data_IF_773248154573
#
_entry.id   IF_773248154573
#
_cell.length_a   1.000
_cell.length_b   1.000
_cell.length_c   1.000
_cell.angle_alpha   90.00
_cell.angle_beta   90.00
_cell.angle_gamma   90.00
#
_symmetry.space_group_name_H-M   'P 1'
#
loop_
_entity.id
_entity.type
_entity.pdbx_description
1 polymer ?
#
# COMPACT_ATOMS: atom_id res chain seq x y z
N UNK A 1 -53.49 20.29 37.15
CA UNK A 1 -53.43 20.37 35.72
C UNK A 1 -54.77 19.58 35.17
N UNK A 2 -55.42 20.10 34.13
CA UNK A 2 -55.98 18.74 33.41
C UNK A 2 -56.29 17.59 33.63
N UNK A 3 -57.43 16.44 34.12
CA UNK A 3 -57.22 15.12 33.89
C UNK A 3 -56.50 15.02 32.08
N UNK A 4 -57.06 15.41 31.11
CA UNK A 4 -56.34 15.63 30.04
C UNK A 4 -55.38 15.69 29.35
N UNK A 5 -54.76 17.18 30.43
CA UNK A 5 -52.87 17.01 30.52
C UNK A 5 -52.28 16.24 30.66
N UNK A 6 -53.08 15.74 32.37
CA UNK A 6 -51.85 14.09 32.31
C UNK A 6 -51.87 12.83 31.77
N UNK A 7 -53.06 12.62 31.00
CA UNK A 7 -53.27 11.60 30.08
C UNK A 7 -52.31 11.86 28.77
N UNK A 8 -52.32 13.09 28.19
CA UNK A 8 -51.25 13.40 26.77
C UNK A 8 -50.05 13.29 27.40
N UNK A 9 -49.64 13.76 29.10
CA UNK A 9 -48.39 13.92 29.60
C UNK A 9 -47.59 12.30 29.65
N UNK A 10 -48.24 11.49 30.04
CA UNK A 10 -48.25 10.01 30.26
C UNK A 10 -48.52 9.12 28.90
N UNK A 11 -49.15 9.50 28.10
CA UNK A 11 -49.19 8.89 26.42
C UNK A 11 -47.70 9.65 26.21
N UNK A 12 -47.38 10.83 25.92
CA UNK A 12 -46.39 11.07 25.23
C UNK A 12 -45.17 10.66 26.06
N UNK A 13 -45.23 10.82 27.20
CA UNK A 13 -43.98 9.32 28.15
C UNK A 13 -43.97 8.14 27.72
N UNK A 14 -45.10 7.66 27.49
CA UNK A 14 -44.52 5.74 27.08
C UNK A 14 -44.23 5.87 25.82
N UNK A 15 -44.43 6.87 24.91
CA UNK A 15 -44.09 6.84 23.03
C UNK A 15 -42.24 7.16 22.98
N UNK A 16 -42.02 8.29 24.35
CA UNK A 16 -41.02 8.54 24.54
C UNK A 16 -39.80 7.13 25.11
N UNK A 17 -40.59 6.50 26.18
CA UNK A 17 -39.70 5.53 26.84
C UNK A 17 -39.54 4.65 25.89
N UNK A 18 -40.57 4.38 25.09
CA UNK A 18 -40.39 3.15 23.95
C UNK A 18 -39.46 3.39 22.61
N UNK A 19 -39.33 4.84 22.65
CA UNK A 19 -38.54 5.43 21.62
C UNK A 19 -37.06 5.31 22.26
N UNK A 20 -36.71 5.61 23.38
CA UNK A 20 -35.34 5.25 24.07
C UNK A 20 -35.29 4.19 23.53
N UNK A 21 -36.18 2.70 24.26
CA UNK A 21 -35.63 1.20 24.52
C UNK A 21 -35.40 0.65 23.76
N UNK A 22 -36.01 1.69 22.06
CA UNK A 22 -35.99 1.00 20.98
C UNK A 22 -34.16 1.35 20.51
N UNK A 23 -33.37 2.49 20.90
CA UNK A 23 -32.35 2.90 20.50
C UNK A 23 -31.01 2.26 21.33
N UNK A 24 -31.22 2.44 22.15
CA UNK A 24 -30.69 0.89 23.93
C UNK A 24 -30.44 -0.03 22.97
N UNK A 25 -31.52 -1.03 22.60
CA UNK A 25 -31.74 -1.99 22.01
C UNK A 25 -30.92 -2.06 20.93
N UNK A 26 -31.08 -1.27 19.74
CA UNK A 26 -30.12 -1.16 18.75
C UNK A 26 -28.79 -1.11 18.85
N UNK A 27 -28.07 -0.23 20.22
CA UNK A 27 -27.32 -0.26 20.53
C UNK A 27 -26.12 -1.28 20.68
N UNK A 28 -27.03 -1.57 22.01
CA UNK A 28 -26.37 -3.16 22.18
C UNK A 28 -26.67 -4.19 21.49
N UNK A 29 -27.71 -4.26 20.39
CA UNK A 29 -27.49 -5.03 19.14
C UNK A 29 -26.11 -5.23 18.42
N UNK A 30 -25.85 -3.97 18.23
CA UNK A 30 -24.96 -3.39 17.07
C UNK A 30 -23.52 -2.90 17.83
N UNK A 31 -23.20 -3.31 19.06
CA UNK A 31 -22.25 -2.99 20.22
C UNK A 31 -21.20 -3.98 19.43
N UNK A 32 -21.23 -4.70 18.81
CA UNK A 32 -20.13 -5.54 18.20
C UNK A 32 -20.13 -5.29 16.38
N UNK A 33 -20.70 -4.18 16.07
CA UNK A 33 -20.23 -4.44 14.46
C UNK A 33 -19.49 -3.28 14.42
N UNK A 34 -18.59 -3.16 13.53
CA UNK A 34 -18.00 -2.75 13.22
C UNK A 34 -18.46 -1.63 12.54
N UNK A 35 -18.03 0.17 13.00
CA UNK A 35 -17.86 0.88 12.10
C UNK A 35 -19.55 1.31 12.84
N UNK A 36 -20.18 0.71 13.97
CA UNK A 36 -21.55 1.09 14.48
C UNK A 36 -21.05 2.23 15.71
N UNK A 37 -21.51 3.57 15.78
CA UNK A 37 -21.32 4.56 16.34
C UNK A 37 -22.82 4.66 17.28
N UNK A 38 -22.59 4.84 18.69
CA UNK A 38 -23.47 5.02 19.76
C UNK A 38 -24.41 6.01 19.51
N UNK A 39 -25.71 5.61 19.72
CA UNK A 39 -26.69 6.70 19.78
C UNK A 39 -27.68 6.93 20.56
N UNK A 40 -27.87 8.18 21.00
CA UNK A 40 -28.52 9.01 22.12
C UNK A 40 -29.88 9.87 21.57
N UNK A 41 -30.80 9.14 22.35
CA UNK A 41 -32.66 10.22 21.86
C UNK A 41 -31.76 11.81 22.32
N UNK A 42 -32.14 12.75 21.96
CA UNK A 42 -32.03 14.09 22.44
C UNK A 42 -33.72 14.67 22.86
N UNK A 43 -33.92 14.52 24.03
CA UNK A 43 -35.00 14.65 24.93
C UNK A 43 -35.24 16.31 24.78
N UNK A 44 -36.59 16.60 24.08
CA UNK A 44 -37.28 18.29 24.75
C UNK A 44 -38.60 17.90 25.63
N UNK A 45 -38.76 19.34 25.95
CA UNK A 45 -40.46 19.24 26.07
C UNK A 45 -41.04 19.92 25.17
N UNK A 46 -41.87 19.50 24.93
CA UNK A 46 -43.48 20.25 23.80
C UNK A 46 -43.18 21.94 24.48
N UNK A 47 -44.01 22.05 23.64
CA UNK A 47 -44.19 24.04 23.97
C UNK A 47 -45.10 23.97 24.82
N UNK A 48 -45.27 25.18 25.31
CA UNK A 48 -46.34 26.14 26.59
C UNK A 48 -47.52 25.42 26.69
N UNK A 49 -47.85 24.46 27.59
CA UNK A 49 -48.75 23.91 28.01
C UNK A 49 -49.33 22.59 27.66
N UNK A 50 -48.38 22.40 27.22
CA UNK A 50 -48.30 20.29 26.82
C UNK A 50 -46.92 20.09 27.49
N UNK A 51 -47.62 18.85 28.72
CA UNK A 51 -46.97 18.29 29.63
C UNK A 51 -46.29 16.92 29.06
N UNK A 52 -44.83 16.59 29.50
CA UNK A 52 -44.10 15.62 28.77
C UNK A 52 -43.00 15.82 28.64
N UNK A 53 -42.28 14.86 28.03
CA UNK A 53 -41.25 14.61 27.08
C UNK A 53 -41.35 13.79 25.47
N UNK A 54 -40.90 14.46 24.25
CA UNK A 54 -40.22 13.70 23.15
C UNK A 54 -39.12 13.74 22.52
N UNK A 55 -38.47 13.00 21.94
CA UNK A 55 -37.32 12.44 21.13
C UNK A 55 -37.42 13.98 20.16
N UNK A 56 -36.48 14.64 19.95
CA UNK A 56 -36.70 15.76 19.17
C UNK A 56 -35.73 15.21 18.07
N UNK A 57 -34.25 14.55 18.19
CA UNK A 57 -33.40 13.86 17.57
C UNK A 57 -33.20 12.89 18.03
N UNK A 58 -32.23 12.23 17.18
CA UNK A 58 -31.18 10.84 17.56
C UNK A 58 -29.70 11.04 16.88
N UNK A 59 -29.30 11.56 17.85
CA UNK A 59 -27.84 11.82 17.81
C UNK A 59 -26.87 10.67 17.92
N UNK A 60 -26.04 10.87 16.85
CA UNK A 60 -24.66 9.77 16.77
C UNK A 60 -23.58 10.69 17.99
N UNK A 61 -23.02 9.44 18.67
CA UNK A 61 -21.95 10.44 19.29
C UNK A 61 -20.30 10.37 18.69
N UNK A 62 -20.01 10.81 18.05
CA UNK A 62 -18.90 11.12 16.95
C UNK A 62 -18.35 11.92 17.66
N UNK A 63 -16.49 11.46 17.78
CA UNK A 63 -15.92 12.84 17.97
C UNK A 63 -14.99 12.85 16.33
N UNK A 64 -15.37 13.85 15.92
CA UNK A 64 -14.72 14.33 14.60
C UNK A 64 -13.28 14.42 14.30
N UNK A 65 -12.76 15.19 15.78
CA UNK A 65 -11.50 15.30 15.76
C UNK A 65 -10.55 13.65 15.44
N UNK A 66 -11.03 12.49 16.31
CA UNK A 66 -10.99 11.21 16.35
C UNK A 66 -11.12 10.93 14.97
N UNK A 67 -11.87 10.85 13.87
CA UNK A 67 -12.34 10.45 12.81
C UNK A 67 -11.56 10.95 11.76
N UNK A 68 -11.24 12.35 11.75
CA UNK A 68 -9.80 12.83 11.01
C UNK A 68 -8.98 12.27 11.29
N UNK A 69 -8.71 12.46 12.63
CA UNK A 69 -7.04 11.81 12.92
C UNK A 69 -7.15 9.71 11.98
N UNK A 70 -8.09 9.34 12.97
CA UNK A 70 -7.48 7.53 12.31
C UNK A 70 -8.21 7.72 10.69
N UNK A 71 -8.49 8.31 10.22
CA UNK A 71 -8.95 8.39 8.68
C UNK A 71 -6.97 8.66 8.37
N UNK A 72 -6.38 9.80 8.66
CA UNK A 72 -5.51 10.26 8.07
C UNK A 72 -4.05 8.78 8.58
N UNK A 73 -4.35 8.52 9.85
CA UNK A 73 -3.48 7.82 10.34
C UNK A 73 -3.32 6.31 9.38
N UNK A 74 -5.03 5.58 8.92
CA UNK A 74 -4.96 4.73 8.04
C UNK A 74 -4.48 4.90 6.58
N UNK A 75 -4.55 6.36 6.28
CA UNK A 75 -4.19 6.84 5.04
C UNK A 75 -2.35 6.35 4.91
N UNK A 76 -1.73 6.63 6.53
CA UNK A 76 -0.21 6.62 6.16
C UNK A 76 -0.04 5.26 6.46
N UNK A 77 -0.47 3.99 7.49
CA UNK A 77 -0.43 3.01 7.43
C UNK A 77 -0.60 2.02 5.71
N UNK A 78 -1.80 2.52 4.95
CA UNK A 78 -1.85 1.51 3.63
C UNK A 78 -0.64 2.20 2.55
N UNK A 79 -0.15 2.88 2.91
CA UNK A 79 0.85 3.83 1.87
C UNK A 79 2.11 2.88 2.06
N UNK A 80 2.49 2.34 3.45
CA UNK A 80 3.79 1.90 4.02
C UNK A 80 3.33 0.21 3.87
N UNK A 81 2.06 -0.02 4.18
CA UNK A 81 1.85 -1.22 3.72
C UNK A 81 1.88 -2.05 2.12
N UNK A 82 1.36 -1.07 1.08
CA UNK A 82 1.51 -1.39 -0.18
C UNK A 82 2.47 -1.00 -0.64
N UNK A 83 3.93 -0.74 0.01
CA UNK A 83 5.11 -0.31 -0.51
C UNK A 83 5.83 -1.80 0.32
N UNK A 84 5.37 -2.54 1.41
CA UNK A 84 6.01 -3.57 1.69
C UNK A 84 5.54 -4.76 1.34
N UNK A 85 4.13 -4.67 0.93
CA UNK A 85 3.44 -5.73 0.19
C UNK A 85 4.21 -5.72 -1.33
N UNK A 86 4.48 -4.59 -1.69
CA UNK A 86 4.75 -4.41 -3.62
C UNK A 86 6.16 -5.02 -3.58
N UNK A 87 6.94 -4.84 -2.73
CA UNK A 87 8.72 -5.37 -2.56
C UNK A 87 8.95 -7.10 -1.94
N UNK A 88 7.72 -7.61 -1.31
CA UNK A 88 7.39 -8.75 -0.92
C UNK A 88 8.88 -9.88 -1.99
N UNK A 89 7.66 -9.88 -3.37
CA UNK A 89 8.47 -11.00 -3.85
C UNK A 89 9.34 -10.70 -4.70
N UNK A 90 9.83 -9.96 -4.73
CA UNK A 90 11.34 -9.23 -5.27
C UNK A 90 12.51 -9.52 -4.11
N UNK A 91 11.93 -9.02 -3.21
CA UNK A 91 13.14 -9.26 -2.17
C UNK A 91 13.10 -10.55 -1.33
N UNK A 92 12.20 -11.51 -1.60
CA UNK A 92 12.03 -12.93 -0.92
C UNK A 92 13.46 -13.91 -2.66
N UNK A 93 13.06 -13.46 -4.08
CA UNK A 93 13.51 -13.67 -4.94
C UNK A 93 15.44 -13.62 -4.10
N UNK A 94 15.66 -12.52 -4.27
CA UNK A 94 17.07 -11.93 -3.50
C UNK A 94 17.58 -12.51 -2.44
N UNK A 95 16.95 -13.55 -1.50
CA UNK A 95 17.02 -13.73 -0.23
C UNK A 95 17.82 -12.86 0.61
N UNK A 96 18.53 -13.87 1.99
CA UNK A 96 18.97 -12.88 2.90
C UNK A 96 20.72 -13.24 2.35
N UNK A 97 21.13 -11.89 2.35
CA UNK A 97 22.94 -12.25 2.52
C UNK A 97 23.61 -12.84 2.95
N UNK A 98 24.37 -13.97 2.48
CA UNK A 98 24.91 -15.33 2.98
C UNK A 98 23.98 -16.59 2.44
N UNK A 99 22.73 -16.17 1.75
CA UNK A 99 22.11 -17.45 1.37
C UNK A 99 22.39 -18.40 0.13
N UNK A 100 23.53 -17.10 -0.69
CA UNK A 100 23.98 -18.37 -1.55
C UNK A 100 23.44 -17.98 -2.88
N UNK A 101 22.18 -17.33 -2.62
CA UNK A 101 21.05 -16.78 -4.02
C UNK A 101 21.36 -15.82 -4.85
N UNK A 102 21.70 -14.64 -4.02
CA UNK A 102 21.83 -13.47 -4.83
C UNK A 102 22.70 -13.10 -5.89
N UNK A 103 22.62 -12.30 -6.50
CA UNK A 103 24.02 -11.91 -7.61
C UNK A 103 24.96 -11.52 -6.66
N UNK A 104 25.53 -11.20 -5.70
CA UNK A 104 26.60 -10.82 -4.98
C UNK A 104 27.45 -12.05 -4.73
N UNK A 105 26.52 -12.75 -4.32
CA UNK A 105 26.97 -14.57 -3.57
C UNK A 105 27.59 -15.50 -5.00
N UNK A 106 26.57 -14.86 -5.80
CA UNK A 106 26.96 -15.77 -7.21
C UNK A 106 28.09 -15.37 -7.71
N UNK A 107 28.09 -14.03 -7.75
CA UNK A 107 29.59 -13.23 -8.14
C UNK A 107 30.52 -13.60 -7.40
N UNK A 108 30.89 -13.71 -6.48
CA UNK A 108 31.79 -14.52 -5.16
C UNK A 108 31.95 -16.13 -5.74
N UNK A 109 31.42 -16.84 -5.74
CA UNK A 109 31.20 -18.05 -6.69
C UNK A 109 32.01 -17.85 -7.59
N UNK A 110 31.38 -17.30 -8.10
CA UNK A 110 32.55 -17.51 -9.91
C UNK A 110 33.98 -16.61 -9.48
N UNK A 111 34.11 -15.75 -8.91
CA UNK A 111 35.40 -14.81 -8.39
C UNK A 111 36.65 -16.19 -7.87
N UNK A 112 35.92 -16.89 -6.78
CA UNK A 112 36.48 -18.62 -6.46
C UNK A 112 36.42 -18.99 -7.58
N UNK A 113 35.71 -19.56 -8.15
CA UNK A 113 35.97 -20.38 -9.40
C UNK A 113 36.98 -20.22 -10.82
N UNK A 114 37.03 -18.48 -10.54
CA UNK A 114 38.61 -18.13 -11.34
C UNK A 114 39.68 -18.10 -11.26
N UNK A 115 39.40 -17.72 -9.41
CA UNK A 115 40.52 -17.98 -8.62
C UNK A 115 41.44 -19.84 -8.60
N UNK A 116 40.74 -20.33 -8.70
CA UNK A 116 40.63 -21.73 -8.83
C UNK A 116 41.26 -22.19 -10.08
N UNK A 117 40.71 -22.14 -11.54
CA UNK A 117 41.43 -21.91 -12.66
C UNK A 117 42.76 -21.35 -12.60
N UNK A 118 43.28 -19.96 -12.10
CA UNK A 118 44.35 -19.69 -12.46
C UNK A 118 45.37 -20.30 -11.71
N UNK A 119 44.90 -21.63 -10.69
CA UNK A 119 45.70 -22.35 -9.99
C UNK A 119 46.22 -23.97 -11.00
N UNK A 120 44.96 -24.07 -11.98
CA UNK A 120 44.88 -25.02 -12.58
C UNK A 120 44.47 -24.98 -13.88
N UNK A 121 45.12 -24.03 -14.94
CA UNK A 121 44.81 -23.98 -15.87
C UNK A 121 44.68 -24.66 -16.70
N UNK A 122 45.38 -26.08 -17.09
CA UNK A 122 44.98 -26.89 -17.71
C UNK A 122 44.05 -28.00 -17.49
N UNK A 123 43.29 -27.69 -16.16
CA UNK A 123 41.99 -29.00 -15.64
C UNK A 123 40.83 -28.22 -16.60
N UNK A 124 40.27 -29.19 -17.63
CA UNK A 124 39.16 -29.59 -18.21
C UNK A 124 38.03 -29.03 -17.38
N UNK A 125 38.03 -29.45 -15.68
CA UNK A 125 36.96 -29.24 -15.12
C UNK A 125 37.01 -28.25 -14.37
N UNK A 126 38.24 -27.09 -14.25
CA UNK A 126 37.79 -26.30 -13.67
C UNK A 126 37.80 -24.85 -14.48
N UNK A 127 37.97 -25.35 -16.19
CA UNK A 127 37.52 -24.50 -16.96
C UNK A 127 35.68 -24.78 -16.92
N UNK A 128 35.63 -25.63 -17.42
CA UNK A 128 33.79 -25.91 -17.14
C UNK A 128 33.52 -25.61 -15.92
N UNK A 129 34.02 -25.20 -14.89
CA UNK A 129 33.26 -24.81 -13.44
C UNK A 129 33.38 -23.78 -13.22
N UNK A 130 33.85 -22.86 -14.13
CA UNK A 130 34.18 -21.55 -14.03
C UNK A 130 33.03 -21.30 -15.23
N UNK A 131 32.52 -22.11 -16.36
CA UNK A 131 32.50 -20.98 -16.88
C UNK A 131 30.21 -21.45 -16.64
N UNK A 132 30.05 -22.75 -15.91
CA UNK A 132 29.13 -22.81 -15.32
C UNK A 132 29.03 -21.44 -14.08
N UNK A 133 29.93 -21.12 -13.13
CA UNK A 133 29.66 -20.35 -12.05
C UNK A 133 29.59 -18.96 -12.92
N UNK A 134 29.64 -18.42 -14.23
CA UNK A 134 29.32 -17.27 -14.68
C UNK A 134 27.83 -17.39 -15.41
N UNK A 135 27.53 -18.53 -15.59
CA UNK A 135 26.11 -18.71 -16.01
C UNK A 135 25.27 -18.95 -14.87
N UNK A 136 25.81 -19.17 -13.87
CA UNK A 136 24.85 -19.01 -12.63
C UNK A 136 24.66 -17.70 -11.97
N UNK A 137 25.71 -16.82 -12.24
CA UNK A 137 25.85 -15.16 -12.23
C UNK A 137 25.15 -14.57 -12.71
N UNK A 138 24.93 -14.60 -14.56
CA UNK A 138 24.24 -14.03 -15.46
C UNK A 138 22.83 -14.71 -15.42
N UNK A 139 22.73 -15.64 -14.94
CA UNK A 139 21.22 -16.37 -14.50
C UNK A 139 20.75 -15.67 -13.41
N UNK A 140 21.32 -15.47 -12.65
CA UNK A 140 20.88 -14.83 -10.86
C UNK A 140 20.38 -13.40 -11.42
N UNK A 141 20.83 -12.78 -12.07
CA UNK A 141 21.02 -11.57 -12.37
C UNK A 141 19.94 -10.97 -13.48
N UNK A 142 19.82 -11.62 -14.44
CA UNK A 142 18.92 -12.05 -15.24
C UNK A 142 16.95 -11.98 -14.20
N UNK A 143 17.10 -13.13 -13.59
CA UNK A 143 15.97 -13.66 -12.84
C UNK A 143 15.68 -12.36 -11.89
N UNK A 144 16.42 -11.45 -10.83
CA UNK A 144 16.19 -9.92 -10.45
C UNK A 144 15.60 -9.64 -11.21
N UNK A 145 16.21 -8.98 -12.35
CA UNK A 145 15.63 -8.21 -13.82
C UNK A 145 14.23 -8.30 -14.03
N UNK A 146 14.17 -9.57 -14.11
CA UNK A 146 12.76 -10.78 -14.53
C UNK A 146 11.57 -10.46 -13.42
N UNK A 147 12.20 -10.64 -12.20
CA UNK A 147 11.07 -10.84 -11.14
C UNK A 147 10.69 -9.39 -10.85
N UNK A 148 11.81 -7.71 -10.71
CA UNK A 148 11.19 -6.60 -10.96
C UNK A 148 10.47 -6.15 -11.86
N UNK A 149 10.75 -6.65 -12.79
CA UNK A 149 9.87 -6.26 -14.13
C UNK A 149 8.57 -7.09 -13.86
N UNK A 150 7.94 -7.96 -13.27
CA UNK A 150 6.88 -8.98 -12.72
C UNK A 150 6.55 -8.14 -11.21
N UNK A 151 7.13 -7.38 -11.18
CA UNK A 151 6.59 -6.47 -9.63
C UNK A 151 6.24 -5.21 -10.49
N UNK A 152 6.73 -4.95 -11.44
CA UNK A 152 6.06 -3.37 -11.71
C UNK A 152 5.22 -3.69 -12.66
N UNK A 153 4.30 -5.04 -13.25
CA UNK A 153 3.61 -5.18 -13.84
C UNK A 153 2.26 -5.79 -12.70
N UNK A 154 2.78 -6.10 -11.29
CA UNK A 154 1.42 -6.58 -10.25
C UNK A 154 1.31 -4.85 -9.72
N UNK A 155 2.28 -3.94 -9.35
CA UNK A 155 2.12 -2.76 -8.92
C UNK A 155 0.94 -1.98 -10.00
N UNK A 156 1.37 -2.26 -11.51
CA UNK A 156 0.58 -1.73 -12.47
C UNK A 156 -0.92 -1.56 -12.63
N UNK A 157 -1.32 -3.65 -11.90
CA UNK A 157 -2.62 -4.10 -12.06
C UNK A 157 -2.88 -3.89 -10.97
N UNK A 158 -2.77 -3.37 -9.38
CA UNK A 158 -2.62 -2.95 -8.69
C UNK A 158 -3.65 -1.33 -7.86
N UNK A 159 -2.54 -0.65 -8.64
CA UNK A 159 -3.04 0.98 -8.98
C UNK A 159 -4.43 1.00 -9.60
N UNK A 160 -4.69 -0.10 -10.59
CA UNK A 160 -5.42 0.10 -11.54
C UNK A 160 -7.06 -0.67 -10.88
N UNK A 161 -6.91 -1.58 -9.92
CA UNK A 161 -7.63 -1.96 -9.05
C UNK A 161 -8.07 -1.05 -7.88
N UNK A 162 -7.12 -0.48 -6.75
CA UNK A 162 -7.51 0.72 -5.78
C UNK A 162 -8.27 1.82 -6.98
N UNK A 163 -7.97 2.23 -8.03
CA UNK A 163 -8.17 3.32 -8.68
C UNK A 163 -10.21 3.04 -9.43
N UNK A 164 -10.28 1.37 -9.68
CA UNK A 164 -11.17 0.82 -9.70
C UNK A 164 -12.99 1.47 -8.28
N UNK A 165 -11.59 0.86 -7.49
CA UNK A 165 -12.24 0.58 -5.97
C UNK A 165 -12.92 1.86 -5.66
N UNK A 166 -11.93 2.86 -5.44
CA UNK A 166 -12.02 4.29 -4.85
C UNK A 166 -13.41 5.19 -6.06
N UNK A 167 -13.32 5.01 -7.41
CA UNK A 167 -14.07 5.45 -8.02
C UNK A 167 -15.50 4.97 -7.82
N UNK A 168 -15.92 3.29 -7.45
CA UNK A 168 -17.12 2.97 -6.74
C UNK A 168 -16.94 2.81 -5.41
N UNK A 169 -16.09 3.40 -4.82
CA UNK A 169 -16.54 4.14 -3.00
C UNK A 169 -16.98 5.41 -2.98
N UNK A 170 -16.71 6.28 -4.31
CA UNK A 170 -16.91 7.63 -4.27
C UNK A 170 -18.38 7.78 -5.01
N UNK A 171 -18.59 6.62 -6.08
CA UNK A 171 -20.33 6.79 -6.76
C UNK A 171 -20.86 6.49 -5.67
N UNK A 172 -20.57 5.32 -4.55
CA UNK A 172 -21.65 5.12 -3.35
C UNK A 172 -21.66 6.35 -2.52
N UNK A 173 -20.76 6.57 -2.05
CA UNK A 173 -21.32 7.70 -1.27
C UNK A 173 -21.77 9.04 -1.49
N UNK A 174 -21.51 9.72 -2.93
CA UNK A 174 -23.17 10.20 -3.89
C UNK A 174 -24.34 9.60 -3.24
N UNK A 175 -24.66 8.19 -3.47
CA UNK A 175 -25.77 7.75 -3.78
C UNK A 175 -26.22 7.88 -2.34
N UNK A 176 -25.46 7.58 -1.27
CA UNK A 176 -25.73 7.84 0.04
C UNK A 176 -26.21 8.74 0.82
N UNK A 177 -25.38 9.71 0.42
CA UNK A 177 -25.13 11.15 0.24
C UNK A 177 -26.65 11.88 0.01
N UNK A 178 -27.06 11.05 -1.16
CA UNK A 178 -28.60 11.72 -1.42
C UNK A 178 -29.33 11.01 -1.14
N UNK A 179 -29.79 9.96 -0.92
CA UNK A 179 -30.61 9.27 0.12
C UNK A 179 -31.10 9.76 1.63
N UNK A 180 -29.80 10.11 1.73
CA UNK A 180 -29.69 10.58 3.20
C UNK A 180 -30.28 11.87 3.25
N UNK A 181 -30.58 12.74 2.15
CA UNK A 181 -31.23 13.88 1.81
C UNK A 181 -32.76 14.08 2.38
N UNK A 182 -33.12 12.73 2.10
CA UNK A 182 -34.64 12.69 1.75
C UNK A 182 -35.04 12.06 3.25
N UNK A 183 -34.29 11.83 4.09
CA UNK A 183 -34.56 12.15 5.99
C UNK A 183 -34.68 13.24 6.36
N UNK A 184 -35.28 13.16 7.49
CA UNK A 184 -35.29 14.76 8.02
C UNK A 184 -33.88 14.26 9.34
N UNK A 185 -33.11 15.56 9.17
CA UNK A 185 -32.33 15.40 10.05
C UNK A 185 -32.47 15.48 11.93
N UNK A 186 -31.59 14.09 12.00
CA UNK A 186 -31.71 13.56 13.54
C UNK A 186 -32.44 12.84 13.34
N UNK A 187 -33.46 12.10 12.32
CA UNK A 187 -34.15 11.14 12.21
C UNK A 187 -33.15 9.62 12.43
N UNK A 188 -33.93 8.59 13.03
CA UNK A 188 -32.94 7.47 13.09
C UNK A 188 -32.21 6.71 11.86
N UNK A 189 -33.22 6.81 10.29
CA UNK A 189 -32.69 7.03 9.16
C UNK A 189 -31.83 7.24 8.80
N UNK A 190 -31.55 9.02 9.04
CA UNK A 190 -30.68 9.67 8.75
C UNK A 190 -29.24 8.79 9.11
N UNK A 191 -29.48 8.78 10.86
CA UNK A 191 -28.09 8.39 11.59
C UNK A 191 -27.47 6.77 10.87
N UNK A 192 -28.24 5.91 10.34
CA UNK A 192 -28.47 5.38 9.20
C UNK A 192 -27.25 5.42 8.55
N UNK A 193 -27.95 5.96 7.59
CA UNK A 193 -27.12 6.75 6.82
C UNK A 193 -25.48 7.22 6.74
N UNK A 194 -25.89 7.98 7.61
CA UNK A 194 -24.36 8.65 7.90
C UNK A 194 -23.09 7.50 8.55
N UNK A 195 -23.47 6.31 8.95
CA UNK A 195 -23.10 5.51 9.53
C UNK A 195 -22.09 4.67 8.17
N UNK A 196 -23.20 4.14 7.39
CA UNK A 196 -23.02 4.21 6.01
C UNK A 196 -21.80 4.87 5.40
N UNK A 197 -22.15 6.17 5.56
CA UNK A 197 -21.29 6.89 4.50
C UNK A 197 -19.46 7.07 5.42
N UNK A 198 -19.48 6.38 6.67
CA UNK A 198 -18.08 7.15 7.85
C UNK A 198 -18.05 5.63 7.05
N UNK A 199 -18.45 4.47 6.79
CA UNK A 199 -17.69 3.26 6.58
C UNK A 199 -16.92 2.91 5.56
N UNK A 200 -18.21 3.91 4.49
CA UNK A 200 -17.38 3.84 2.93
C UNK A 200 -16.12 5.30 2.84
N UNK A 201 -16.15 6.43 4.02
CA UNK A 201 -15.26 7.47 3.69
C UNK A 201 -13.60 7.00 4.66
N UNK A 202 -14.47 5.79 5.75
CA UNK A 202 -12.70 5.39 5.81
C UNK A 202 -12.16 4.22 4.83
N UNK A 203 -12.85 3.80 3.55
CA UNK A 203 -12.42 3.18 3.07
C UNK A 203 -11.61 3.24 2.09
N UNK A 204 -12.21 4.87 1.46
CA UNK A 204 -11.67 6.16 0.70
C UNK A 204 -10.63 6.13 1.02
N UNK A 205 -10.34 6.45 2.79
CA UNK A 205 -8.92 6.84 3.15
C UNK A 205 -7.86 6.06 3.41
N UNK A 206 -8.42 4.67 3.17
CA UNK A 206 -7.07 3.58 3.20
C UNK A 206 -6.42 3.64 1.58
N UNK A 207 -7.23 4.28 0.18
CA UNK A 207 -7.24 4.52 -0.97
C UNK A 207 -6.04 6.08 -1.26
N UNK A 208 -6.92 6.62 -0.46
CA UNK A 208 -6.24 8.27 -0.71
C UNK A 208 -6.35 9.56 0.66
N UNK A 209 -5.38 9.54 0.63
CA UNK A 209 -5.44 11.20 1.79
C UNK A 209 -6.52 11.81 1.17
N UNK A 210 -7.33 12.24 2.50
CA UNK A 210 -8.99 12.45 2.61
C UNK A 210 -9.35 14.25 3.29
N UNK A 211 -9.54 15.07 3.31
CA UNK A 211 -10.60 16.02 3.88
C UNK A 211 -12.30 15.87 3.49
N UNK A 212 -12.87 15.78 4.12
CA UNK A 212 -14.42 15.66 3.98
C UNK A 212 -14.89 17.17 4.47
N UNK A 213 -15.97 17.56 3.84
CA UNK A 213 -16.40 18.80 4.02
C UNK A 213 -17.96 18.56 4.20
N UNK A 214 -19.17 18.88 5.11
CA UNK A 214 -20.36 18.91 5.19
C UNK A 214 -20.94 20.07 5.29
N UNK A 215 -21.55 20.44 4.08
CA UNK A 215 -22.39 21.59 3.86
C UNK A 215 -23.67 21.87 4.51
N UNK A 216 -24.33 22.57 4.91
CA UNK A 216 -25.74 23.07 5.82
C UNK A 216 -26.63 22.41 5.19
N UNK A 217 -26.60 22.26 3.88
CA UNK A 217 -28.19 20.94 3.40
C UNK A 217 -27.40 19.85 3.55
N UNK A 218 -26.71 19.23 4.01
CA UNK A 218 -26.23 17.80 4.68
C UNK A 218 -25.36 17.48 3.55
N UNK A 219 -25.20 17.81 2.15
CA UNK A 219 -24.41 17.16 0.92
C UNK A 219 -22.44 17.27 1.44
N UNK A 220 -22.62 16.18 1.18
CA UNK A 220 -21.11 15.64 1.23
C UNK A 220 -20.20 16.37 0.35
N UNK A 221 -18.71 16.85 0.54
CA UNK A 221 -18.19 16.93 -0.65
C UNK A 221 -16.28 16.49 0.36
N UNK A 222 -16.05 15.85 -0.48
CA UNK A 222 -14.35 15.13 -0.59
C UNK A 222 -13.38 16.29 -1.76
N UNK A 223 -12.02 16.19 -0.79
CA UNK A 223 -11.23 16.63 -1.48
C UNK A 223 -9.95 15.86 -1.02
N UNK A 224 -8.67 15.57 -1.77
CA UNK A 224 -6.98 15.31 -1.34
C UNK A 224 -6.89 16.38 -0.28
N UNK A 225 -6.22 16.21 0.67
CA UNK A 225 -5.40 16.86 1.43
C UNK A 225 -4.21 18.26 0.42
N UNK A 226 -4.02 17.66 -0.31
CA UNK A 226 -3.52 19.02 -1.53
C UNK A 226 -4.27 19.63 -2.34
N UNK A 227 -6.05 19.46 -2.08
CA UNK A 227 -7.11 19.99 -2.16
C UNK A 227 -7.87 20.05 -3.92
N UNK A 228 -7.09 18.64 -4.29
CA UNK A 228 -8.03 18.35 -5.52
C UNK A 228 -9.65 17.75 -4.84
N UNK A 229 -10.39 17.94 -5.91
CA UNK A 229 -11.45 17.30 -5.33
C UNK A 229 -12.08 15.97 -5.63
N UNK A 230 -12.71 15.31 -5.49
CA UNK A 230 -12.86 14.15 -5.92
C UNK A 230 -14.52 13.90 -6.17
N UNK A 231 -15.04 14.72 -4.99
CA UNK A 231 -16.42 14.20 -5.31
C UNK A 231 -16.90 16.09 -4.47
N UNK A 232 -17.82 16.66 -5.08
CA UNK A 232 -18.48 18.23 -4.87
C UNK A 232 -19.74 18.02 -5.27
N UNK A 233 -20.08 17.46 -3.69
CA UNK A 233 -22.34 17.80 -3.87
C UNK A 233 -22.77 16.12 -4.38
N UNK A 234 -22.86 16.29 -5.70
CA UNK A 234 -23.34 14.93 -6.71
C UNK A 234 -22.35 14.93 -7.72
N UNK A 235 -21.49 15.76 -8.25
CA UNK A 235 -20.35 15.17 -8.91
C UNK A 235 -19.13 14.59 -8.35
N UNK A 236 -19.16 13.67 -9.27
CA UNK A 236 -17.70 12.55 -8.85
C UNK A 236 -16.47 12.99 -9.85
N UNK A 237 -15.67 13.08 -9.63
CA UNK A 237 -14.39 13.49 -9.80
C UNK A 237 -13.61 12.17 -10.47
N UNK A 238 -14.12 11.49 -11.35
CA UNK A 238 -13.22 10.23 -11.68
C UNK A 238 -11.55 9.95 -11.63
N UNK A 239 -11.26 9.21 -10.91
CA UNK A 239 -9.98 8.61 -10.84
C UNK A 239 -9.85 8.30 -12.11
N UNK A 240 -8.26 8.55 -12.81
CA UNK A 240 -8.08 7.48 -13.91
C UNK A 240 -6.78 7.41 -13.51
N UNK A 241 -5.51 5.98 -14.22
CA UNK A 241 -4.32 5.62 -14.42
C UNK A 241 -3.74 5.83 -15.34
N UNK A 242 -2.55 6.32 -15.75
CA UNK A 242 -1.82 6.14 -17.49
C UNK A 242 -1.09 5.17 -16.41
N UNK A 243 -0.71 3.90 -17.44
CA UNK A 243 -0.03 3.05 -16.97
C UNK A 243 1.63 3.13 -17.41
N UNK A 244 1.79 4.04 -18.70
CA UNK A 244 2.68 4.35 -19.46
C UNK A 244 3.50 5.01 -18.79
N UNK A 245 3.38 6.47 -18.03
CA UNK A 245 4.05 7.55 -17.36
C UNK A 245 3.41 7.64 -15.37
N UNK A 246 2.86 6.74 -15.30
CA UNK A 246 2.28 6.66 -14.13
C UNK A 246 1.33 7.90 -13.84
N UNK A 247 0.69 8.66 -14.54
CA UNK A 247 0.05 9.86 -14.62
C UNK A 247 -1.24 9.51 -13.50
N UNK A 248 -1.42 10.01 -12.40
CA UNK A 248 -3.15 9.72 -11.78
C UNK A 248 -3.75 11.16 -12.21
N UNK A 249 -5.21 11.41 -12.75
CA UNK A 249 -6.03 12.46 -12.23
C UNK A 249 -7.18 12.11 -11.66
N UNK A 250 -7.63 13.10 -11.22
CA UNK A 250 -8.95 13.38 -10.59
C UNK A 250 -9.86 14.03 -11.46
N UNK A 251 -10.59 13.96 -12.46
CA UNK A 251 -10.76 14.25 -13.72
C UNK A 251 -10.14 15.17 -14.62
N UNK A 252 -9.82 16.50 -14.21
CA UNK A 252 -9.08 16.96 -15.07
C UNK A 252 -7.52 17.84 -14.23
N UNK A 253 -7.60 17.31 -13.06
CA UNK A 253 -6.62 17.77 -12.19
C UNK A 253 -5.14 16.83 -12.00
N UNK A 254 -4.43 16.88 -12.24
CA UNK A 254 -3.16 16.00 -11.85
C UNK A 254 -3.27 15.55 -10.10
N UNK A 255 -3.27 14.71 -9.88
CA UNK A 255 -3.19 14.25 -8.49
C UNK A 255 -1.95 13.12 -8.55
N UNK A 256 -1.17 13.23 -9.71
CA UNK A 256 0.60 12.44 -8.99
C UNK A 256 1.13 12.49 -8.11
N UNK A 257 1.43 11.52 -7.12
CA UNK A 257 2.44 11.77 -6.08
C UNK A 257 3.94 11.87 -6.56
N UNK A 258 4.46 12.89 -6.04
CA UNK A 258 6.21 13.00 -6.13
C UNK A 258 6.22 13.53 -7.06
N UNK A 259 5.47 14.27 -8.03
CA UNK A 259 5.59 15.31 -9.36
C UNK A 259 6.13 16.28 -9.23
N UNK A 260 6.86 16.55 -9.99
CA UNK A 260 7.40 18.28 -9.64
C UNK A 260 6.21 19.01 -10.12
N UNK A 261 5.93 20.07 -9.00
CA UNK A 261 4.90 20.99 -9.84
C UNK A 261 3.61 20.76 -9.83
N UNK A 262 3.36 19.35 -8.83
CA UNK A 262 1.65 18.97 -8.98
C UNK A 262 1.75 18.96 -7.35
N UNK A 263 0.30 19.48 -6.92
CA UNK A 263 0.10 18.83 -5.74
C UNK A 263 -0.66 17.71 -5.91
N UNK A 264 0.08 16.72 -5.85
CA UNK A 264 -0.25 15.27 -5.34
C UNK A 264 -0.79 14.84 -4.14
N UNK A 265 -1.22 13.58 -4.65
CA UNK A 265 -1.40 12.71 -2.82
C UNK A 265 -0.52 12.44 -2.31
N UNK A 266 -0.57 13.15 -0.56
CA UNK A 266 0.52 12.60 0.41
C UNK A 266 0.37 11.26 0.72
N UNK A 267 -0.77 10.56 0.97
CA UNK A 267 -0.50 9.47 1.38
C UNK A 267 -2.07 8.49 0.97
N UNK A 268 -1.94 7.26 1.18
CA UNK A 268 -2.74 6.12 1.03
C UNK A 268 -2.15 5.36 -0.06
N UNK A 269 -2.72 4.03 -0.32
CA UNK A 269 -2.06 2.98 -0.79
C UNK A 269 -1.72 3.35 -2.27
N UNK A 270 -2.66 4.34 -2.81
CA UNK A 270 -2.14 4.74 -4.23
C UNK A 270 -0.66 5.65 -4.06
N UNK A 271 -0.31 6.29 -3.25
CA UNK A 271 0.77 7.02 -3.11
C UNK A 271 1.96 6.09 -3.04
N UNK A 272 1.86 5.24 -1.97
CA UNK A 272 3.05 3.92 -1.94
C UNK A 272 2.89 3.12 -3.09
N UNK A 273 2.09 2.58 -4.03
CA UNK A 273 2.36 2.34 -5.23
C UNK A 273 2.70 3.09 -6.25
N UNK A 274 2.49 4.03 -6.24
CA UNK A 274 3.00 5.41 -7.06
C UNK A 274 4.89 5.41 -6.82
N UNK A 275 4.72 5.41 -5.62
CA UNK A 275 6.50 5.50 -4.94
C UNK A 275 6.85 4.14 -5.27
N UNK A 276 6.50 2.48 -5.46
CA UNK A 276 6.98 1.86 -6.07
C UNK A 276 7.37 1.45 -7.12
N UNK A 277 6.25 2.28 -8.48
CA UNK A 277 6.83 2.58 -9.70
C UNK A 277 7.61 3.44 -9.93
N UNK A 278 7.17 5.10 -9.28
CA UNK A 278 8.21 6.31 -10.33
C UNK A 278 9.57 6.10 -9.45
N UNK A 279 10.03 5.47 -8.34
CA UNK A 279 11.24 5.53 -7.26
C UNK A 279 11.94 4.36 -6.76
N UNK A 280 11.23 3.53 -6.40
CA UNK A 280 12.18 2.34 -5.92
C UNK A 280 12.13 1.57 -6.82
N UNK A 281 11.23 0.51 -7.83
CA UNK A 281 11.66 -0.22 -8.73
C UNK A 281 12.70 0.21 -9.79
N UNK A 282 12.60 1.56 -10.48
CA UNK A 282 13.05 1.82 -11.43
C UNK A 282 14.85 2.14 -10.73
N UNK A 283 14.99 2.56 -9.19
CA UNK A 283 16.14 2.67 -8.98
C UNK A 283 16.54 1.35 -9.04
N UNK A 284 16.16 0.45 -8.57
CA UNK A 284 16.38 -1.23 -8.71
C UNK A 284 17.12 -1.25 -10.02
N UNK A 285 16.24 -1.56 -10.61
CA UNK A 285 16.57 -1.41 -12.00
C UNK A 285 18.00 -1.02 -12.81
N UNK A 286 18.38 0.41 -12.69
CA UNK A 286 19.16 0.85 -13.16
C UNK A 286 20.41 0.11 -12.20
N UNK A 287 20.37 0.17 -10.71
CA UNK A 287 21.26 -0.83 -10.12
C UNK A 287 21.75 -2.30 -10.42
N UNK A 288 20.98 -3.02 -11.22
CA UNK A 288 21.03 -4.02 -12.00
C UNK A 288 21.50 -3.78 -13.53
N UNK A 289 20.96 -3.12 -13.97
CA UNK A 289 21.87 -2.49 -15.11
C UNK A 289 22.89 -2.37 -15.27
N UNK A 290 23.12 -1.75 -14.45
CA UNK A 290 24.73 -0.84 -14.09
C UNK A 290 25.82 -1.97 -13.57
N UNK A 291 25.22 -3.08 -12.75
CA UNK A 291 26.06 -4.09 -12.23
C UNK A 291 26.56 -4.96 -13.23
N UNK A 292 25.15 -5.27 -14.31
CA UNK A 292 25.61 -5.85 -15.34
C UNK A 292 26.21 -5.39 -16.18
N UNK A 293 26.02 -4.05 -16.59
CA UNK A 293 27.31 -3.33 -17.61
C UNK A 293 28.67 -3.53 -17.05
N UNK A 294 29.22 -3.36 -15.39
CA UNK A 294 29.97 -3.26 -14.97
C UNK A 294 30.67 -4.91 -15.18
N UNK A 295 29.62 -6.15 -15.14
CA UNK A 295 30.11 -7.38 -15.58
C UNK A 295 30.79 -7.36 -17.39
N UNK A 296 29.86 -7.20 -17.90
CA UNK A 296 30.16 -7.44 -19.76
C UNK A 296 31.26 -6.61 -19.52
N UNK A 297 31.73 -5.11 -19.39
CA UNK A 297 32.84 -3.93 -19.88
C UNK A 297 33.86 -4.66 -19.40
N UNK A 298 34.21 -5.01 -17.92
CA UNK A 298 35.57 -5.63 -17.29
C UNK A 298 35.92 -6.64 -17.96
N UNK A 299 34.93 -7.61 -18.18
CA UNK A 299 35.46 -8.91 -19.18
C UNK A 299 35.61 -8.40 -20.77
N UNK A 300 35.34 -7.50 -21.24
CA UNK A 300 35.54 -7.34 -22.60
C UNK A 300 37.19 -6.76 -22.56
N UNK A 301 37.12 -5.51 -21.99
CA UNK A 301 37.85 -4.57 -21.36
C UNK A 301 39.51 -5.86 -21.25
N UNK A 302 39.44 -6.51 -20.21
CA UNK A 302 40.27 -7.58 -19.92
C UNK A 302 40.34 -8.25 -20.64
N UNK A 303 39.77 -8.83 -21.90
CA UNK A 303 40.18 -9.95 -23.00
C UNK A 303 41.09 -9.73 -23.95
N UNK A 304 42.22 -9.92 -24.08
CA UNK A 304 43.38 -9.14 -25.46
C UNK A 304 42.91 -10.11 -26.53
N UNK A 305 42.46 -10.99 -25.95
CA UNK A 305 42.08 -11.75 -27.75
C UNK A 305 40.98 -11.27 -28.87
N UNK A 306 40.24 -10.53 -28.05
CA UNK A 306 38.72 -9.81 -28.53
C UNK A 306 39.57 -8.77 -29.90
N UNK A 307 38.62 -8.71 -31.02
CA UNK A 307 38.92 -7.72 -31.53
C UNK A 307 37.51 -6.59 -31.58
N UNK A 308 37.78 -5.54 -31.71
CA UNK A 308 36.97 -4.04 -31.22
C UNK A 308 35.64 -4.47 -31.91
N UNK A 309 35.44 -4.61 -30.78
CA UNK A 309 33.15 -4.89 -31.40
C UNK A 309 32.52 -6.26 -31.29
N UNK A 310 33.59 -7.43 -30.38
CA UNK A 310 33.55 -8.65 -29.85
C UNK A 310 33.03 -8.88 -28.73
N UNK A 311 32.50 -9.61 -28.83
CA UNK A 311 31.50 -9.85 -27.44
C UNK A 311 32.54 -10.97 -26.29
N UNK A 312 32.50 -10.37 -25.40
CA UNK A 312 33.88 -10.96 -24.19
C UNK A 312 32.81 -12.17 -23.63
N UNK A 313 33.42 -12.80 -22.63
CA UNK A 313 32.67 -13.37 -21.92
C UNK A 313 31.59 -13.21 -20.86
N UNK A 314 31.10 -12.14 -20.95
CA UNK A 314 29.40 -11.40 -20.83
C UNK A 314 29.06 -10.98 -21.99
N UNK A 315 27.78 -11.28 -22.42
CA UNK A 315 27.32 -10.57 -23.23
C UNK A 315 25.89 -9.75 -23.59
N UNK A 316 26.17 -8.60 -24.09
CA UNK A 316 23.97 -8.61 -24.02
C UNK A 316 23.68 -9.12 -25.14
N UNK A 317 22.99 -10.37 -25.06
CA UNK A 317 22.40 -11.28 -25.33
C UNK A 317 22.99 -11.41 -26.84
N UNK A 318 24.14 -12.58 -26.83
CA UNK A 318 25.27 -12.64 -27.70
C UNK A 318 26.46 -11.47 -28.20
N UNK A 319 25.70 -10.17 -28.15
CA UNK A 319 26.15 -9.23 -28.96
C UNK A 319 27.29 -8.36 -27.58
N UNK A 320 28.28 -7.82 -28.05
CA UNK A 320 29.11 -6.82 -27.35
C UNK A 320 28.33 -6.03 -26.53
N UNK A 321 29.10 -4.90 -25.40
CA UNK A 321 28.19 -3.79 -24.77
C UNK A 321 28.40 -2.66 -25.76
N UNK A 322 27.06 -2.42 -25.74
CA UNK A 322 26.72 -1.13 -26.61
C UNK A 322 25.67 0.20 -25.53
N UNK A 323 26.25 1.06 -25.01
CA UNK A 323 26.02 2.42 -24.36
C UNK A 323 24.25 2.65 -24.63
N UNK A 324 23.97 2.79 -25.88
CA UNK A 324 22.64 3.00 -26.45
C UNK A 324 21.89 2.06 -25.49
N UNK A 325 22.21 0.62 -25.34
CA UNK A 325 21.16 -0.65 -25.55
C UNK A 325 21.14 -0.61 -23.77
N UNK A 326 22.01 0.40 -22.82
CA UNK A 326 22.10 -0.31 -21.30
C UNK A 326 21.35 -0.39 -20.43
N UNK A 327 20.07 0.64 -20.88
CA UNK A 327 18.69 -0.49 -20.02
C UNK A 327 18.20 -1.11 -20.73
N UNK A 328 17.52 -2.25 -19.38
CA UNK A 328 17.09 -3.56 -19.62
C UNK A 328 18.42 -4.46 -19.71
N UNK A 329 19.74 -4.00 -19.67
CA UNK A 329 20.71 -5.06 -19.81
C UNK A 329 21.18 -6.05 -18.98
N UNK A 330 20.30 -5.83 -17.30
CA UNK A 330 20.67 -7.27 -16.59
C UNK A 330 19.57 -8.18 -16.79
N UNK A 331 18.24 -8.01 -17.39
CA UNK A 331 17.49 -9.25 -18.13
C UNK A 331 17.92 -9.43 -19.68
N UNK A 332 18.88 -8.93 -20.11
CA UNK A 332 19.73 -9.99 -21.37
C UNK A 332 21.24 -9.92 -21.17
N UNK A 333 21.62 -10.06 -20.39
CA UNK A 333 22.97 -10.59 -19.19
C UNK A 333 23.16 -11.91 -19.98
N UNK A 334 24.21 -12.65 -20.36
CA UNK A 334 24.05 -13.70 -20.92
C UNK A 334 25.54 -14.13 -21.10
N UNK A 335 26.24 -15.19 -21.15
CA UNK A 335 27.39 -16.21 -20.93
C UNK A 335 27.48 -15.81 -22.70
N UNK A 336 28.73 -15.95 -23.24
CA UNK A 336 28.92 -16.34 -24.53
C UNK A 336 28.77 -17.42 -25.41
N UNK A 337 27.84 -17.56 -26.13
CA UNK A 337 26.73 -19.02 -26.58
C UNK A 337 28.84 -19.65 -26.98
N UNK A 338 29.86 -19.64 -27.35
CA UNK A 338 30.91 -19.79 -28.02
C UNK A 338 31.44 -21.17 -26.76
N UNK A 339 31.11 -20.85 -25.29
CA UNK A 339 31.24 -21.35 -24.09
C UNK A 339 30.38 -22.54 -23.96
N UNK A 340 29.13 -21.91 -24.37
CA UNK A 340 27.80 -23.13 -23.77
C UNK A 340 27.28 -24.64 -24.82
N UNK A 341 27.79 -24.06 -26.26
CA UNK A 341 27.35 -24.56 -27.69
C UNK A 341 27.55 -26.54 -26.90
N UNK A 342 26.53 -27.21 -27.76
CA UNK A 342 26.41 -28.49 -27.50
C UNK A 342 27.08 -28.98 -28.58
N UNK A 343 27.85 -29.58 -28.55
CA UNK A 343 28.94 -30.15 -29.58
C UNK A 343 30.55 -30.46 -29.18
N UNK A 344 30.97 -29.08 -29.27
CA UNK A 344 32.14 -28.93 -28.71
C UNK A 344 32.23 -27.76 -27.78
N UNK A 345 32.17 -28.49 -26.40
CA UNK A 345 32.50 -26.95 -25.42
C UNK A 345 34.09 -26.21 -25.40
N UNK A 346 33.73 -25.23 -25.97
CA UNK A 346 35.44 -24.30 -25.81
C UNK A 346 35.56 -23.82 -24.77
N UNK A 347 35.24 -24.50 -23.72
CA UNK A 347 35.58 -23.92 -22.27
C UNK A 347 37.19 -23.48 -21.77
N UNK A 348 37.95 -24.40 -22.57
CA UNK A 348 39.00 -23.56 -22.86
C UNK A 348 39.22 -22.25 -22.90
N UNK A 349 38.47 -21.56 -24.00
CA UNK A 349 38.44 -19.80 -24.15
C UNK A 349 38.54 -19.29 -23.27
N UNK A 350 37.94 -19.79 -22.02
CA UNK A 350 38.20 -18.72 -20.48
C UNK A 350 39.38 -18.71 -20.39
N UNK A 351 40.14 -20.18 -20.48
CA UNK A 351 41.53 -19.90 -20.39
C UNK A 351 42.63 -18.80 -21.46
N UNK A 352 42.32 -18.52 -22.64
CA UNK A 352 42.90 -18.06 -23.71
C UNK A 352 42.44 -17.10 -24.48
N UNK A 353 41.17 -16.50 -23.81
CA UNK A 353 40.43 -15.83 -24.13
C UNK A 353 39.42 -15.86 -25.27
N UNK A 354 38.51 -15.38 -25.74
CA UNK A 354 36.86 -15.30 -26.54
C UNK A 354 37.40 -15.57 -28.17
N UNK A 355 38.01 -14.46 -28.39
CA UNK A 355 38.68 -14.20 -29.72
C UNK A 355 39.73 -15.33 -29.80
N UNK A 356 40.59 -15.85 -29.23
CA UNK A 356 41.99 -17.08 -29.77
C UNK A 356 41.13 -18.00 -30.58
N UNK A 357 42.23 -17.90 -31.38
CA UNK A 357 42.28 -18.73 -33.00
C UNK A 357 41.90 -20.20 -32.61
N UNK A 358 43.04 -20.58 -31.72
CA UNK A 358 43.39 -22.21 -31.63
C UNK A 358 43.79 -21.95 -30.06
N UNK A 359 43.66 -22.99 -29.23
CA UNK A 359 44.46 -23.30 -27.91
C UNK A 359 45.26 -22.60 -27.62
N UNK A 360 45.83 -22.35 -26.47
CA UNK A 360 47.47 -21.43 -26.15
C UNK A 360 47.99 -23.02 -25.24
N UNK A 361 49.27 -22.37 -24.62
CA UNK A 361 49.93 -23.44 -24.03
C UNK A 361 49.24 -23.97 -22.68
N UNK A 362 48.89 -25.09 -22.15
CA UNK A 362 48.34 -25.19 -21.24
C UNK A 362 48.19 -25.24 -19.65
N UNK A 363 49.57 -24.48 -19.45
CA UNK A 363 49.89 -23.62 -18.15
C UNK A 363 49.62 -22.09 -18.07
N UNK A 364 49.08 -21.72 -19.16
CA UNK A 364 49.08 -20.03 -19.61
C UNK A 364 47.95 -19.63 -18.67
N UNK A 365 48.37 -18.90 -18.01
CA UNK A 365 47.23 -18.45 -17.27
C UNK A 365 47.01 -16.81 -16.90
N UNK A 366 47.83 -16.51 -18.32
CA UNK A 366 47.87 -14.91 -18.43
C UNK A 366 46.50 -13.85 -18.67
N UNK A 367 45.56 -14.48 -19.36
CA UNK A 367 43.98 -14.35 -19.29
C UNK A 367 43.40 -14.33 -18.25
N UNK A 368 43.58 -15.14 -17.76
CA UNK A 368 42.73 -15.40 -16.51
C UNK A 368 43.33 -14.75 -15.40
N UNK A 369 44.45 -14.35 -15.49
CA UNK A 369 44.94 -13.46 -14.22
C UNK A 369 44.67 -12.04 -14.80
N UNK A 370 43.90 -11.70 -16.03
CA UNK A 370 43.64 -10.21 -16.48
C UNK A 370 42.33 -9.87 -15.62
N UNK A 371 41.66 -11.05 -15.93
CA UNK A 371 39.95 -10.87 -16.13
C UNK A 371 40.50 -11.05 -14.24
N UNK A 372 40.92 -11.84 -13.29
CA UNK A 372 41.06 -11.46 -11.69
C UNK A 372 41.21 -9.69 -11.65
N UNK A 373 42.39 -9.17 -12.00
CA UNK A 373 42.49 -8.13 -11.92
C UNK A 373 41.57 -7.21 -12.30
N UNK A 374 40.35 -7.27 -13.30
CA UNK A 374 40.15 -7.04 -14.12
C UNK A 374 38.46 -6.48 -12.53
N UNK A 375 38.48 -7.10 -12.01
CA UNK A 375 37.33 -7.45 -10.83
C UNK A 375 38.03 -6.34 -10.22
N UNK A 376 38.82 -6.41 -9.67
CA UNK A 376 39.61 -5.41 -8.48
C UNK A 376 39.82 -3.85 -8.95
N UNK A 377 39.46 -3.64 -10.57
CA UNK A 377 39.42 -1.90 -11.26
C UNK A 377 38.22 -1.19 -10.64
N UNK A 378 38.39 -0.19 -10.02
CA UNK A 378 36.76 0.51 -10.05
C UNK A 378 36.41 0.67 -11.16
N UNK A 379 34.71 0.89 -11.09
CA UNK A 379 33.30 1.27 -12.27
C UNK A 379 33.51 2.55 -11.90
N UNK A 380 33.22 3.21 -13.22
CA UNK A 380 32.38 4.86 -13.11
C UNK A 380 31.22 4.30 -13.08
N UNK A 381 30.26 4.24 -12.31
CA UNK A 381 28.80 4.34 -12.16
C UNK A 381 28.34 5.25 -12.80
N UNK A 382 26.82 4.91 -13.16
CA UNK A 382 25.85 6.09 -13.55
C UNK A 382 25.16 7.10 -12.33
N UNK A 383 25.22 8.09 -11.89
CA UNK A 383 24.26 8.79 -11.31
C UNK A 383 23.26 8.20 -11.29
N UNK A 384 22.53 8.87 -10.00
CA UNK A 384 20.82 7.90 -9.88
C UNK A 384 20.77 6.40 -8.96
N UNK A 385 21.89 5.72 -9.10
CA UNK A 385 21.80 4.42 -8.73
C UNK A 385 21.46 4.89 -7.21
N UNK A 386 22.42 5.64 -6.19
CA UNK A 386 22.13 5.64 -5.04
C UNK A 386 23.70 5.14 -4.49
N UNK A 387 24.30 4.32 -5.36
CA UNK A 387 25.91 3.67 -4.92
C UNK A 387 26.59 4.37 -5.47
N UNK A 388 27.97 4.94 -4.25
CA UNK A 388 29.04 5.47 -4.72
C UNK A 388 29.69 5.11 -6.09
N UNK A 389 30.17 6.07 -6.71
CA UNK A 389 31.34 5.80 -8.00
C UNK A 389 32.67 5.57 -7.83
N UNK A 390 33.27 4.92 -8.25
CA UNK A 390 34.48 4.24 -8.41
C UNK A 390 34.76 3.23 -7.23
N UNK A 391 33.46 2.14 -7.15
CA UNK A 391 34.07 0.90 -6.52
C UNK A 391 34.54 0.34 -7.39
N UNK A 392 34.73 -0.76 -7.22
CA UNK A 392 34.80 -2.40 -7.53
C UNK A 392 33.41 -3.09 -7.81
N UNK A 393 33.47 -4.12 -9.10
CA UNK A 393 32.30 -4.73 -9.09
C UNK A 393 31.68 -5.42 -7.78
N UNK A 394 32.93 -5.84 -6.81
CA UNK A 394 32.23 -6.90 -5.87
C UNK A 394 31.69 -5.91 -4.88
N UNK A 395 32.10 -4.64 -4.79
CA UNK A 395 31.82 -3.36 -3.33
C UNK A 395 30.69 -2.93 -4.26
N UNK A 396 30.42 -3.28 -5.57
CA UNK A 396 29.11 -2.24 -6.22
C UNK A 396 28.29 -3.82 -5.79
N UNK A 397 27.66 -4.96 -6.05
CA UNK A 397 27.38 -5.33 -5.69
C UNK A 397 26.55 -5.70 -4.67
N UNK A 398 27.55 -5.98 -3.49
CA UNK A 398 27.44 -5.85 -2.12
C UNK A 398 26.58 -4.90 -1.77
N UNK A 399 27.09 -3.43 -1.90
CA UNK A 399 26.15 -1.71 -1.80
C UNK A 399 25.22 -2.01 -2.56
N UNK A 400 24.98 -2.69 -3.49
CA UNK A 400 23.37 -2.97 -3.96
C UNK A 400 22.20 -3.41 -3.44
N UNK A 401 23.17 -4.88 -3.21
CA UNK A 401 22.32 -5.51 -1.57
C UNK A 401 21.52 -4.72 -0.86
N UNK A 402 22.80 -4.32 -0.24
CA UNK A 402 22.50 -3.64 0.82
C UNK A 402 21.65 -2.05 0.80
N UNK A 403 21.64 -1.85 -0.58
CA UNK A 403 20.27 -0.59 -0.22
C UNK A 403 19.49 -0.83 -0.90
N UNK A 404 19.15 -2.01 -1.49
CA UNK A 404 18.11 -2.55 -1.55
C UNK A 404 17.37 -3.79 -0.46
N UNK A 405 17.89 -4.30 0.67
CA UNK A 405 17.69 -4.83 1.51
C UNK A 405 17.62 -3.27 3.08
N UNK A 406 18.36 -2.63 2.89
CA UNK A 406 17.93 -1.49 3.31
C UNK A 406 16.60 -0.32 3.29
N UNK A 407 16.21 -0.86 2.06
CA UNK A 407 14.86 -0.25 1.43
C UNK A 407 13.34 -1.06 2.31
N UNK A 408 13.57 -2.14 2.17
CA UNK A 408 12.90 -3.35 2.33
C UNK A 408 12.40 -3.26 3.98
N UNK A 409 13.53 -2.80 4.90
CA UNK A 409 13.81 -2.62 6.40
C UNK A 409 13.56 -1.32 6.55
N UNK A 410 13.63 -0.67 5.53
CA UNK A 410 12.83 0.99 6.23
C UNK A 410 11.53 1.14 5.85
N UNK A 411 11.10 0.18 4.88
CA UNK A 411 9.60 0.18 4.33
C UNK A 411 8.41 -0.52 5.95
N UNK A 412 9.52 -1.74 6.16
CA UNK A 412 8.87 -2.61 7.47
C UNK A 412 8.67 -1.74 8.58
N UNK A 413 9.54 -0.84 8.97
CA UNK A 413 9.63 0.16 10.19
C UNK A 413 8.70 1.02 9.89
N UNK A 414 8.45 1.65 8.67
CA UNK A 414 7.36 2.32 8.36
C UNK A 414 6.32 1.86 9.00
N UNK A 415 5.72 1.15 8.33
CA UNK A 415 4.82 0.15 8.55
C UNK A 415 4.31 -0.18 9.54
N UNK A 416 5.65 -0.64 10.37
CA UNK A 416 4.67 -0.80 11.75
C UNK A 416 4.55 0.35 12.59
N UNK A 417 5.64 1.40 12.23
CA UNK A 417 5.40 2.84 13.22
C UNK A 417 4.03 3.05 12.74
N UNK A 418 3.60 2.98 11.32
CA UNK A 418 2.11 3.69 11.18
C UNK A 418 1.13 2.88 11.61
N UNK A 419 1.15 1.41 11.90
CA UNK A 419 0.16 0.44 11.77
C UNK A 419 -0.01 0.31 13.53
N UNK A 420 1.04 1.14 14.41
CA UNK A 420 1.16 0.99 15.44
C UNK A 420 0.28 2.66 16.09
N UNK A 421 0.71 3.68 15.45
CA UNK A 421 -0.25 4.94 15.10
C UNK A 421 -1.54 5.00 15.02
N UNK A 422 -2.25 4.35 13.66
CA UNK A 422 -3.41 4.02 13.38
C UNK A 422 -3.89 3.19 14.30
N UNK A 423 -3.41 2.13 15.04
CA UNK A 423 -4.09 1.29 16.04
C UNK A 423 -4.58 1.82 17.34
N UNK A 424 -3.81 3.06 17.94
CA UNK A 424 -3.66 4.00 18.86
C UNK A 424 -5.11 4.78 18.74
N UNK A 425 -5.14 5.12 17.54
CA UNK A 425 -6.19 6.57 17.30
C UNK A 425 -7.09 5.85 17.00
N UNK A 426 -7.37 4.34 16.31
CA UNK A 426 -8.49 3.31 16.46
C UNK A 426 -9.36 3.22 17.69
N UNK A 427 -8.32 2.54 18.60
CA UNK A 427 -8.59 2.01 19.70
C UNK A 427 -9.48 3.79 21.02
N UNK A 428 -8.49 4.32 20.33
CA UNK A 428 -9.35 5.87 21.43
C UNK A 428 -10.79 6.27 20.39
N UNK A 429 -10.91 6.08 19.23
CA UNK A 429 -11.80 6.35 18.47
C UNK A 429 -13.12 5.16 19.01
N UNK A 430 -12.59 3.76 19.32
CA UNK A 430 -13.59 2.84 19.38
C UNK A 430 -14.14 3.45 20.91
N UNK A 431 -13.27 3.80 21.97
CA UNK A 431 -13.56 4.05 23.46
C UNK A 431 -14.25 5.13 23.51
N UNK A 432 -14.26 5.93 22.62
CA UNK A 432 -15.16 7.57 22.69
C UNK A 432 -16.34 7.16 21.66
N UNK A 433 -16.61 6.36 20.85
CA UNK A 433 -17.61 5.91 19.64
C UNK A 433 -18.47 4.92 19.99
N UNK A 434 -17.87 4.02 20.45
CA UNK A 434 -18.15 2.99 20.92
C UNK A 434 -19.18 2.57 22.05
N UNK A 435 -20.08 1.53 21.93
CA UNK A 435 -21.21 1.24 23.20
C UNK A 435 -20.62 0.31 24.32
N UNK A 436 -20.69 0.75 25.72
CA UNK A 436 -20.39 0.23 26.46
C UNK A 436 -22.04 -0.13 27.18
N UNK A 437 -22.03 -1.66 26.65
CA UNK A 437 -23.10 -2.93 26.95
C UNK A 437 -23.64 -2.61 28.70
N UNK A 438 -22.86 -2.00 28.97
CA UNK A 438 -23.16 -1.88 30.63
C UNK A 438 -23.97 -1.15 30.74
N UNK A 439 -23.25 0.13 30.05
CA UNK A 439 -24.02 1.89 30.38
C UNK A 439 -25.70 1.76 29.53
N UNK A 440 -25.73 0.77 28.50
CA UNK A 440 -26.78 0.67 28.08
C UNK A 440 -28.02 -0.28 28.85
N UNK A 441 -27.24 -1.01 29.62
CA UNK A 441 -28.23 -2.27 30.22
C UNK A 441 -28.77 -1.30 31.20
N UNK A 442 -27.98 -0.54 31.96
CA UNK A 442 -28.56 0.63 33.12
C UNK A 442 -29.28 1.16 32.83
N UNK A 443 -29.26 1.82 31.33
CA UNK A 443 -30.00 3.38 31.00
C UNK A 443 -31.65 2.47 30.28
N UNK A 444 -31.56 0.98 30.06
CA UNK A 444 -32.75 0.13 29.57
C UNK A 444 -33.37 0.00 31.18
N UNK A 445 -33.09 -0.13 32.08
CA UNK A 445 -33.66 -0.30 33.31
C UNK A 445 -34.12 0.92 33.81
N UNK A 446 -33.70 1.99 33.77
CA UNK A 446 -34.43 3.28 33.96
C UNK A 446 -35.28 3.76 33.23
N UNK A 447 -35.59 2.96 31.51
CA UNK A 447 -36.35 3.37 30.95
C UNK A 447 -37.87 2.52 31.20
N UNK A 448 -37.11 1.04 31.66
CA UNK A 448 -38.12 0.42 32.03
C UNK A 448 -38.94 0.76 33.18
N UNK A 449 -38.40 1.62 34.11
CA UNK A 449 -38.73 2.06 35.52
C UNK A 449 -39.63 3.43 34.93
N UNK A 450 -39.20 3.97 34.02
CA UNK A 450 -40.04 5.46 33.40
C UNK A 450 -41.17 4.54 32.94
N UNK A 451 -40.93 3.71 32.03
CA UNK A 451 -42.18 3.11 31.74
C UNK A 451 -43.33 2.30 32.41
N UNK A 452 -42.90 1.79 33.44
CA UNK A 452 -44.24 1.73 34.29
C UNK A 452 -44.88 2.62 35.33
N UNK A 453 -43.80 3.52 35.22
CA UNK A 453 -44.43 4.50 35.72
C UNK A 453 -45.66 5.39 35.30
N UNK A 454 -45.26 5.61 34.05
CA UNK A 454 -46.07 6.53 32.75
C UNK A 454 -47.50 5.57 32.57
N UNK A 455 -47.31 4.36 32.73
CA UNK A 455 -48.51 2.92 32.27
C UNK A 455 -49.49 3.12 33.22
N UNK A 456 -48.66 3.13 34.89
CA UNK A 456 -49.69 3.32 36.04
C UNK A 456 -50.31 4.29 36.21
N UNK A 457 -49.93 5.83 35.63
CA UNK A 457 -50.78 7.26 35.77
C UNK A 457 -51.34 7.11 34.48
N UNK A 458 -51.50 6.38 33.71
CA UNK A 458 -52.15 6.70 32.58
C UNK A 458 -53.32 5.25 32.99
N UNK A 459 -53.44 4.74 33.34
CA UNK A 459 -54.13 3.38 34.45
C UNK A 459 -55.12 4.77 35.29
N UNK A 460 -54.51 4.85 35.98
CA UNK A 460 -54.95 5.56 37.22
C UNK A 460 -55.77 6.53 36.77
N UNK A 461 -55.02 7.60 35.78
CA UNK A 461 -56.37 9.01 34.99
C UNK A 461 -57.35 7.91 34.28
N UNK A 462 -57.12 7.00 33.58
CA UNK A 462 -58.64 6.12 32.82
C UNK A 462 -59.37 5.75 33.94
N UNK A 463 -59.26 5.36 35.29
CA UNK A 463 -60.19 4.75 36.52
C UNK A 463 -60.48 5.91 36.63
N UNK A 464 -60.34 7.41 37.05
CA UNK A 464 -60.72 8.20 37.24
C UNK A 464 -61.94 9.08 36.11
N UNK A 465 -61.33 9.11 35.09
CA UNK A 465 -62.22 9.22 34.07
C UNK A 465 -63.62 8.08 33.85
N UNK A 466 -63.32 6.84 33.95
CA UNK A 466 -64.57 5.86 34.34
C UNK A 466 -65.34 6.20 35.46
N UNK A 467 -64.90 6.61 36.63
CA UNK A 467 -65.23 6.90 38.12
C UNK A 467 -66.19 8.42 37.83
N UNK A 468 -65.82 9.39 36.81
CA UNK A 468 -66.42 10.69 36.58
C UNK A 468 -68.11 10.12 35.57
N UNK A 469 -67.41 9.45 34.71
CA UNK A 469 -68.62 8.96 33.80
C UNK A 469 -69.44 8.31 34.33
N UNK A 470 -69.29 7.36 35.59
CA UNK A 470 -70.47 6.75 36.62
C UNK A 470 -71.00 7.63 37.54
N UNK A 471 -70.32 8.72 37.71
CA UNK A 471 -71.14 9.55 38.28
C UNK A 471 -72.35 10.78 37.91
N UNK A 472 -71.77 10.68 36.18
CA UNK A 472 -72.88 11.57 35.73
C UNK A 472 -73.95 10.91 35.13
#
# INVERSE_FOLDING_TARGET
>A
MSLTGALNSAALGLQTTQGLSRIAADNVSNAMTPGYVRRQGVLVTPGAGQGGAIISEIRREVDVTLQRMSRLENSKMAQYQSIQEGLTGYTAYLGQPGDGTSPADKFNTFQNSLTTLSNLPSSNGAQAATVLAAEDLARSVRGAAVTLGSTLNDVNMEIRYEVADLNQALYQLRDLSSSRREFAAGSLESAKFDEKMDTVLDQISGIVDTRVTTSASGSISIYTLSGAALLEGNQVHDVTFNPSDGTLMAGTQDITPFKEGVRGLRYGSLTGLSQLKRDIIPRFEQQLDEYARGIVQSFENADASLAAGEPGLFTDNGSAFSAANSVGLAGRLQVNDKLLATGALEVWRVRDGLGASAQGPASEAGQINAFIAALDKPLSSASGTGIPTDVTIRDFAAEMITSQALERVKSENDFNAASSAAEVVMSARRNSEGVNIDDEMQQLILIEQSYAANSRILSTVSDMIDTLIAAV
#
